data_IF_640767508058
#
_entry.id   IF_640767508058
#
_cell.length_a   1.000
_cell.length_b   1.000
_cell.length_c   1.000
_cell.angle_alpha   90.00
_cell.angle_beta   90.00
_cell.angle_gamma   90.00
#
_symmetry.space_group_name_H-M   'P 1'
#
loop_
_entity.id
_entity.type
_entity.pdbx_description
1 polymer ?
#
# COMPACT_ATOMS: atom_id res chain seq x y z
N UNK A 1 -10.44 -17.81 -22.28
CA UNK A 1 -8.95 -17.72 -22.14
C UNK A 1 -8.72 -16.71 -20.56
N UNK A 2 -8.30 -17.00 -19.49
CA UNK A 2 -7.63 -15.94 -18.50
C UNK A 2 -7.31 -14.74 -19.03
N UNK A 3 -7.70 -13.86 -19.15
CA UNK A 3 -6.50 -12.52 -19.46
C UNK A 3 -5.69 -12.73 -19.13
N UNK A 4 -4.44 -13.03 -19.30
CA UNK A 4 -3.09 -12.52 -18.43
C UNK A 4 -3.35 -11.26 -17.73
N UNK A 5 -3.05 -11.29 -17.16
CA UNK A 5 -2.97 -9.80 -16.22
C UNK A 5 -1.71 -9.19 -16.45
N UNK A 6 -1.49 -7.92 -17.01
CA UNK A 6 -0.24 -7.81 -17.32
C UNK A 6 0.11 -7.07 -15.51
N UNK A 7 1.63 -7.72 -15.44
CA UNK A 7 2.31 -6.99 -14.51
C UNK A 7 3.14 -6.00 -14.43
N UNK A 8 3.06 -5.21 -13.64
CA UNK A 8 3.62 -3.69 -13.89
C UNK A 8 4.57 -4.01 -12.69
N UNK A 9 4.43 -4.15 -11.51
CA UNK A 9 5.32 -3.99 -10.27
C UNK A 9 5.72 -5.81 -10.00
N UNK A 10 6.85 -6.80 -9.78
CA UNK A 10 7.21 -7.98 -9.69
C UNK A 10 8.11 -7.83 -7.90
N UNK A 11 7.30 -7.72 -7.08
CA UNK A 11 8.14 -8.28 -5.51
C UNK A 11 8.69 -9.27 -5.33
N UNK A 12 9.77 -10.11 -4.72
CA UNK A 12 10.12 -11.02 -4.68
C UNK A 12 11.00 -11.43 -3.06
N UNK A 13 10.61 -11.87 -2.40
CA UNK A 13 10.95 -12.27 -0.87
C UNK A 13 11.38 -10.67 -0.16
N UNK A 14 10.75 -9.74 -0.24
CA UNK A 14 11.09 -8.11 0.01
C UNK A 14 11.29 -8.79 1.23
N UNK A 15 12.64 -8.05 1.94
CA UNK A 15 13.08 -7.72 3.58
C UNK A 15 13.61 -6.25 3.43
N UNK A 16 13.21 -5.49 4.62
CA UNK A 16 13.51 -4.12 4.67
C UNK A 16 13.72 -4.18 6.23
N UNK A 17 14.70 -4.14 6.60
CA UNK A 17 14.98 -4.09 8.19
C UNK A 17 15.73 -2.60 8.42
N UNK A 18 15.61 -2.17 9.98
CA UNK A 18 15.71 -0.98 10.44
C UNK A 18 16.56 -1.30 11.41
N UNK A 19 18.32 -0.94 11.63
CA UNK A 19 19.17 -1.16 12.88
C UNK A 19 18.89 -0.63 13.88
N UNK A 20 18.56 -1.39 15.14
CA UNK A 20 17.91 -0.56 16.74
C UNK A 20 19.67 -0.36 17.13
N UNK A 21 19.94 0.70 17.18
CA UNK A 21 21.04 1.46 18.07
C UNK A 21 21.20 1.41 19.40
N UNK A 22 21.97 1.25 20.11
CA UNK A 22 22.16 1.58 21.75
C UNK A 22 23.31 1.63 22.05
N UNK A 23 23.39 2.28 23.50
CA UNK A 23 24.63 3.10 23.99
C UNK A 23 25.11 4.20 23.27
N UNK A 24 25.94 4.61 23.80
CA UNK A 24 27.26 5.48 23.62
C UNK A 24 27.74 5.87 21.93
N UNK A 25 28.25 4.30 21.61
CA UNK A 25 28.86 4.04 20.62
C UNK A 25 27.93 3.27 19.75
N UNK A 26 26.45 3.55 19.56
CA UNK A 26 25.87 2.99 18.69
C UNK A 26 25.74 1.62 17.96
N UNK A 27 26.00 1.04 19.19
CA UNK A 27 26.00 -0.59 18.72
C UNK A 27 24.62 -1.30 18.30
N UNK A 28 24.73 -1.79 17.33
CA UNK A 28 23.84 -2.54 16.76
C UNK A 28 23.02 -3.61 17.42
N UNK A 29 21.96 -3.39 18.33
CA UNK A 29 21.83 -4.75 19.36
C UNK A 29 20.77 -5.45 18.87
N UNK A 30 19.47 -5.04 17.39
CA UNK A 30 18.85 -5.80 16.84
C UNK A 30 18.08 -5.48 15.67
N UNK A 31 17.43 -6.09 14.99
CA UNK A 31 17.00 -5.26 13.97
C UNK A 31 15.19 -5.53 13.65
N UNK A 32 14.32 -3.63 14.03
CA UNK A 32 12.93 -4.05 13.28
C UNK A 32 12.88 -4.39 11.98
N UNK A 33 12.24 -6.01 12.13
CA UNK A 33 11.81 -6.60 10.89
C UNK A 33 10.41 -5.90 10.52
N UNK A 34 10.27 -4.62 9.78
CA UNK A 34 9.52 -3.95 9.17
C UNK A 34 9.08 -4.49 8.04
N UNK A 35 9.68 -4.70 7.17
CA UNK A 35 9.01 -5.91 6.16
C UNK A 35 10.03 -6.85 5.93
N UNK A 36 9.65 -8.32 5.81
CA UNK A 36 9.83 -9.54 6.75
C UNK A 36 9.64 -10.29 5.19
N UNK A 37 9.72 -10.70 4.26
CA UNK A 37 9.60 -11.85 2.84
C UNK A 37 8.48 -12.08 2.29
N UNK A 38 8.54 -10.47 1.84
CA UNK A 38 6.90 -10.39 1.07
C UNK A 38 7.34 -10.75 -0.34
N UNK A 39 6.36 -11.11 -0.87
CA UNK A 39 6.43 -11.56 -2.20
C UNK A 39 4.85 -11.11 -2.77
N UNK A 40 4.50 -10.40 -3.91
CA UNK A 40 3.53 -9.87 -4.48
C UNK A 40 3.69 -9.17 -5.84
N UNK A 41 2.24 -9.40 -6.87
CA UNK A 41 2.54 -8.85 -8.01
C UNK A 41 1.33 -7.86 -8.17
N UNK A 42 1.64 -6.72 -8.49
CA UNK A 42 0.85 -5.35 -8.78
C UNK A 42 0.41 -5.41 -10.40
N UNK A 43 -0.64 -6.02 -10.39
CA UNK A 43 -1.09 -5.21 -12.10
C UNK A 43 -1.27 -3.99 -12.51
N UNK A 44 -0.79 -3.72 -14.07
CA UNK A 44 -1.73 -2.87 -14.95
C UNK A 44 -2.77 -2.46 -14.22
N UNK A 45 -3.03 -0.89 -14.11
CA UNK A 45 -4.48 -0.48 -13.50
C UNK A 45 -5.17 -0.79 -12.41
N UNK A 46 -5.03 -2.00 -11.78
CA UNK A 46 -5.40 -1.97 -10.37
C UNK A 46 -5.21 -1.17 -9.47
N UNK A 47 -6.10 -1.14 -8.36
CA UNK A 47 -6.06 -0.67 -6.97
C UNK A 47 -5.78 -1.81 -5.98
N UNK A 48 -4.33 -1.90 -5.83
CA UNK A 48 -4.39 -3.02 -4.55
C UNK A 48 -3.93 -2.13 -3.22
N UNK A 49 -5.38 -2.97 -2.56
CA UNK A 49 -5.00 -2.40 -1.13
C UNK A 49 -4.27 -3.04 0.28
N UNK A 50 -3.37 -2.40 0.57
CA UNK A 50 -2.84 -2.54 1.65
C UNK A 50 -3.32 -2.05 2.99
N UNK A 51 -3.59 -3.24 3.88
CA UNK A 51 -4.19 -3.19 5.06
C UNK A 51 -4.01 -4.20 6.30
N UNK A 52 -4.06 -3.80 7.42
CA UNK A 52 -3.30 -4.08 8.93
C UNK A 52 -3.16 -3.29 10.07
N UNK A 53 -2.78 -3.98 11.03
CA UNK A 53 -2.61 -2.43 12.34
C UNK A 53 -1.50 -1.52 12.27
N UNK A 54 -1.72 -0.50 13.15
CA UNK A 54 -0.29 0.55 12.85
C UNK A 54 1.01 -0.87 13.53
N UNK A 55 1.83 0.22 12.50
CA UNK A 55 3.40 -0.67 12.66
C UNK A 55 3.38 -1.51 12.02
N UNK A 56 2.57 -2.24 11.23
CA UNK A 56 3.15 -3.88 10.59
C UNK A 56 3.88 -3.78 9.50
N UNK A 57 4.11 -2.32 8.87
CA UNK A 57 5.67 -2.31 7.88
C UNK A 57 4.88 -1.75 6.70
N UNK A 58 3.58 -1.55 6.62
CA UNK A 58 2.52 -0.71 4.82
C UNK A 58 3.08 0.36 4.49
N UNK A 59 3.81 1.22 5.25
CA UNK A 59 4.53 2.39 4.74
C UNK A 59 5.49 2.21 4.22
N UNK A 60 6.18 1.32 5.15
CA UNK A 60 7.43 0.62 4.67
C UNK A 60 7.61 -0.45 3.27
N UNK A 61 6.72 -1.04 3.00
CA UNK A 61 6.66 -1.38 2.46
C UNK A 61 6.31 -0.80 0.70
N UNK A 62 5.43 0.21 0.88
CA UNK A 62 5.06 1.33 -0.25
C UNK A 62 6.57 2.21 -0.49
N UNK A 63 6.82 2.66 0.56
CA UNK A 63 8.31 3.19 0.54
C UNK A 63 9.52 2.40 -0.26
N UNK A 64 9.42 1.26 -0.22
CA UNK A 64 10.83 0.26 -0.40
C UNK A 64 10.68 0.37 -1.95
N UNK A 65 9.02 -0.11 -2.42
CA UNK A 65 8.47 -0.47 -3.69
C UNK A 65 9.46 1.02 -4.33
N UNK A 66 9.02 2.23 -3.93
CA UNK A 66 9.59 3.40 -4.90
C UNK A 66 10.93 3.54 -4.43
N UNK A 67 11.97 2.73 -3.63
CA UNK A 67 13.36 2.88 -3.59
C UNK A 67 13.24 4.39 -2.66
N UNK A 68 12.76 4.61 -1.72
CA UNK A 68 12.58 6.12 -0.99
C UNK A 68 13.44 5.21 0.17
N UNK A 69 13.24 4.60 0.74
CA UNK A 69 13.72 3.42 1.64
C UNK A 69 14.82 2.15 0.91
N UNK A 70 16.13 1.75 0.99
CA UNK A 70 16.62 0.82 0.35
C UNK A 70 16.51 -0.64 1.10
N UNK A 71 15.61 -1.59 0.05
CA UNK A 71 15.83 -2.55 0.99
C UNK A 71 17.01 -3.57 1.67
N UNK A 72 16.54 -3.85 2.79
CA UNK A 72 18.14 -5.28 3.01
C UNK A 72 18.14 -6.18 1.81
N UNK A 73 17.05 -7.11 1.41
CA UNK A 73 17.13 -7.90 0.24
C UNK A 73 16.30 -7.90 -0.25
N UNK A 74 16.58 -9.23 -1.47
CA UNK A 74 15.13 -9.48 -2.34
C UNK A 74 15.31 -8.36 -3.71
N UNK A 75 14.00 -8.66 -4.32
CA UNK A 75 13.87 -8.02 -5.73
C UNK A 75 12.75 -7.22 -5.78
N UNK A 76 13.10 -6.14 -6.43
CA UNK A 76 11.46 -5.29 -7.03
C UNK A 76 11.83 -5.23 -8.74
N UNK A 77 10.88 -5.59 -9.36
CA UNK A 77 11.08 -6.02 -10.86
C UNK A 77 10.00 -4.83 -10.90
N UNK A 78 10.33 -3.61 -12.14
CA UNK A 78 9.15 -2.65 -12.94
C UNK A 78 9.04 -2.90 -14.47
N UNK A 79 7.47 -3.35 -15.15
CA UNK A 79 7.84 -3.16 -16.46
C UNK A 79 7.68 -2.13 -17.03
N UNK A 80 8.78 -1.84 -17.53
CA UNK A 80 8.98 -0.30 -18.56
C UNK A 80 8.49 -0.67 -20.28
N UNK A 81 8.20 0.22 -21.23
CA UNK A 81 8.02 0.56 -22.20
C UNK A 81 9.34 -0.79 -22.60
N UNK A 82 10.63 -1.06 -22.31
CA UNK A 82 11.82 -1.48 -22.97
C UNK A 82 11.66 -3.14 -22.53
N UNK A 83 11.07 -3.24 -21.43
CA UNK A 83 11.40 -4.47 -20.95
C UNK A 83 11.38 -4.56 -19.03
N UNK A 84 11.25 -5.42 -18.15
CA UNK A 84 11.55 -5.55 -17.31
C UNK A 84 13.00 -5.06 -16.73
N UNK A 85 13.03 -4.31 -15.60
CA UNK A 85 14.25 -3.97 -15.24
C UNK A 85 13.98 -4.44 -13.84
N UNK A 86 15.41 -4.62 -12.86
CA UNK A 86 15.71 -4.73 -11.34
C UNK A 86 15.64 -3.28 -10.88
N UNK A 87 14.46 -3.23 -10.10
CA UNK A 87 14.74 -1.09 -9.24
C UNK A 87 15.93 -1.48 -8.36
N UNK A 88 15.93 -2.34 -7.43
CA UNK A 88 17.69 -2.70 -6.97
C UNK A 88 18.86 -2.37 -7.47
N UNK A 89 19.20 -1.60 -6.79
CA UNK A 89 21.09 -1.56 -7.52
C UNK A 89 20.55 -0.07 -8.39
N UNK A 90 19.76 0.33 -9.04
CA UNK A 90 19.83 1.04 -10.45
C UNK A 90 20.85 2.15 -9.38
N UNK A 91 21.56 2.47 -10.77
CA UNK A 91 22.02 4.36 -10.23
C UNK A 91 21.49 5.24 -10.62
N UNK A 92 21.75 6.45 -10.03
CA UNK A 92 20.86 7.64 -9.55
C UNK A 92 19.70 8.11 -10.71
N UNK A 93 20.88 7.73 -12.18
CA UNK A 93 19.86 8.22 -13.25
C UNK A 93 18.85 7.59 -13.53
N UNK A 94 19.02 6.06 -13.44
CA UNK A 94 17.94 5.46 -14.15
C UNK A 94 17.40 5.65 -12.71
N UNK A 95 17.02 5.60 -11.17
CA UNK A 95 16.12 5.44 -10.30
C UNK A 95 15.14 6.87 -10.56
N UNK A 96 15.92 7.69 -10.98
CA UNK A 96 15.10 9.30 -11.60
C UNK A 96 14.54 8.88 -12.42
N UNK A 97 14.85 8.41 -13.50
CA UNK A 97 13.97 7.68 -14.71
C UNK A 97 12.69 6.83 -14.21
N UNK A 98 12.86 6.11 -13.38
CA UNK A 98 12.28 5.25 -12.82
C UNK A 98 10.63 5.87 -11.69
N UNK A 99 11.47 6.81 -11.13
CA UNK A 99 10.76 7.83 -10.38
C UNK A 99 10.21 8.49 -11.19
N UNK A 100 9.98 9.03 -11.75
CA UNK A 100 8.69 9.90 -12.88
C UNK A 100 7.68 9.14 -12.97
N UNK A 101 7.73 7.57 -13.20
CA UNK A 101 6.68 6.74 -13.56
C UNK A 101 6.25 6.05 -12.43
N UNK A 102 6.82 6.47 -10.69
CA UNK A 102 6.30 5.74 -9.58
C UNK A 102 6.22 7.06 -8.44
N UNK A 103 5.32 7.19 -7.86
CA UNK A 103 4.97 8.02 -6.97
C UNK A 103 4.90 8.36 -6.16
N UNK A 104 4.44 9.09 -5.13
CA UNK A 104 3.34 8.84 -3.45
C UNK A 104 2.73 10.18 -3.34
N UNK A 105 1.32 10.12 -2.68
CA UNK A 105 0.77 10.43 -1.96
C UNK A 105 0.90 10.47 -0.64
N UNK A 106 1.08 11.39 0.41
CA UNK A 106 1.76 11.13 1.42
C UNK A 106 0.22 11.31 2.73
N UNK A 107 0.63 10.92 3.61
CA UNK A 107 -0.78 10.69 4.83
C UNK A 107 -0.90 12.30 5.56
N UNK A 108 0.14 12.80 5.78
CA UNK A 108 -0.45 14.33 5.80
C UNK A 108 -0.11 15.57 4.66
N UNK A 109 -1.19 15.90 4.59
CA UNK A 109 -1.05 16.94 3.49
C UNK A 109 -0.46 18.35 3.72
N UNK A 110 -0.31 18.71 5.31
CA UNK A 110 0.34 19.62 5.84
C UNK A 110 1.80 19.63 5.82
N UNK A 111 2.23 18.84 5.94
CA UNK A 111 4.08 18.66 5.88
C UNK A 111 4.39 18.36 4.67
N UNK A 112 3.20 17.95 3.73
CA UNK A 112 3.84 17.48 2.28
C UNK A 112 3.87 18.55 1.26
N UNK A 113 3.38 19.78 1.77
CA UNK A 113 3.70 21.10 0.88
C UNK A 113 4.87 22.23 2.10
N UNK A 114 5.60 22.71 1.18
CA UNK A 114 6.50 23.91 2.08
C UNK A 114 5.65 25.08 2.24
N UNK A 115 5.08 25.45 3.47
CA UNK A 115 4.26 26.77 3.67
C UNK A 115 4.88 27.77 2.88
N UNK A 116 6.01 27.75 2.43
CA UNK A 116 7.05 29.20 1.66
C UNK A 116 6.67 29.70 0.75
N UNK A 117 6.35 28.57 -0.24
CA UNK A 117 6.17 28.84 -1.41
C UNK A 117 4.44 28.72 -2.01
N UNK A 118 4.37 29.16 -2.88
CA UNK A 118 2.79 29.31 -3.55
C UNK A 118 2.79 27.54 -3.95
N UNK A 119 1.30 27.71 -4.35
CA UNK A 119 0.71 25.89 -4.96
C UNK A 119 1.60 26.08 -6.34
N UNK A 120 2.05 27.18 -7.31
CA UNK A 120 2.81 26.65 -8.73
C UNK A 120 4.41 26.32 -8.42
N UNK A 121 4.69 27.70 -6.88
CA UNK A 121 6.47 27.21 -6.38
C UNK A 121 6.59 25.82 -6.38
N UNK A 122 5.43 25.36 -5.40
CA UNK A 122 5.34 23.64 -4.44
C UNK A 122 5.28 22.59 -6.29
N UNK A 123 4.34 23.10 -7.05
CA UNK A 123 4.03 21.94 -8.12
C UNK A 123 5.06 21.81 -9.38
N UNK A 124 5.91 23.20 -9.57
CA UNK A 124 6.55 23.21 -10.86
C UNK A 124 8.05 22.83 -10.62
N UNK A 125 8.34 22.38 -9.24
CA UNK A 125 9.75 21.44 -9.05
C UNK A 125 9.94 20.38 -9.35
N UNK A 126 8.76 19.21 -9.47
CA UNK A 126 9.03 18.05 -10.25
C UNK A 126 9.01 18.37 -12.18
N UNK A 127 8.92 19.41 -12.34
CA UNK A 127 8.51 19.41 -13.90
C UNK A 127 9.59 20.35 -14.30
N UNK A 128 10.48 20.99 -13.52
CA UNK A 128 11.52 21.26 -13.92
C UNK A 128 12.67 20.48 -13.55
N UNK A 129 12.76 19.65 -12.72
CA UNK A 129 13.61 18.16 -12.42
C UNK A 129 13.51 17.61 -14.01
N UNK A 130 12.47 17.31 -14.59
CA UNK A 130 12.08 16.55 -15.47
C UNK A 130 12.01 16.72 -16.85
N UNK A 131 12.62 18.10 -17.13
CA UNK A 131 13.02 18.58 -17.85
C UNK A 131 12.23 20.31 -18.70
N UNK A 132 11.02 20.30 -18.45
CA UNK A 132 10.29 21.37 -18.51
C UNK A 132 10.80 22.40 -18.06
N UNK A 133 11.39 23.39 -19.24
CA UNK A 133 12.27 24.57 -19.13
C UNK A 133 11.33 25.86 -18.96
N UNK A 134 10.23 25.92 -19.95
CA UNK A 134 9.15 27.41 -20.11
C UNK A 134 7.99 27.30 -19.11
N UNK A 135 8.96 28.31 -18.17
CA UNK A 135 7.57 29.07 -17.60
C UNK A 135 6.08 29.04 -17.99
N UNK A 136 5.71 29.18 -18.92
CA UNK A 136 4.62 29.13 -19.67
C UNK A 136 3.79 27.75 -19.68
N UNK A 137 4.80 26.61 -20.15
CA UNK A 137 4.30 25.64 -20.12
C UNK A 137 3.76 24.93 -18.71
N UNK A 138 4.67 25.13 -17.88
CA UNK A 138 4.64 24.76 -16.73
C UNK A 138 2.91 25.71 -16.03
N UNK A 139 2.87 26.51 -15.96
CA UNK A 139 1.68 26.61 -15.33
C UNK A 139 0.66 26.67 -16.12
N UNK A 140 0.00 26.63 -17.19
CA UNK A 140 -0.82 25.34 -18.18
C UNK A 140 -0.83 24.33 -17.85
N UNK A 141 0.38 23.27 -17.20
CA UNK A 141 -0.13 22.27 -17.26
C UNK A 141 -0.36 21.78 -15.97
N UNK A 142 0.25 23.04 -15.19
CA UNK A 142 -0.33 23.27 -13.70
C UNK A 142 -1.84 23.53 -13.22
N UNK A 143 -1.92 24.35 -13.86
CA UNK A 143 -3.43 24.76 -14.10
C UNK A 143 -4.40 23.61 -14.47
N UNK A 144 -4.35 22.83 -15.73
CA UNK A 144 -5.02 22.01 -15.73
C UNK A 144 -5.10 20.14 -15.11
N UNK A 145 -3.76 20.47 -13.82
CA UNK A 145 -3.54 19.32 -13.39
C UNK A 145 -4.82 19.84 -11.75
N UNK A 146 -4.52 21.23 -11.42
CA UNK A 146 -5.75 21.55 -10.58
C UNK A 146 -6.50 21.16 -10.82
N UNK A 147 -7.51 21.26 -12.00
CA UNK A 147 -8.41 21.55 -12.16
C UNK A 147 -9.54 20.20 -12.88
N UNK A 148 -8.16 19.01 -12.90
CA UNK A 148 -8.13 17.47 -13.13
C UNK A 148 -8.56 16.92 -11.52
N UNK A 149 -8.23 17.74 -10.43
CA UNK A 149 -8.32 17.52 -8.93
C UNK A 149 -9.42 18.67 -8.69
N UNK A 150 -10.88 18.72 -9.23
CA UNK A 150 -11.50 20.00 -9.07
C UNK A 150 -11.03 21.41 -8.21
N UNK A 151 -10.48 21.83 -8.66
CA UNK A 151 -9.67 22.87 -8.21
C UNK A 151 -9.58 23.81 -9.05
N UNK A 152 -10.12 25.18 -8.84
CA UNK A 152 -10.08 26.37 -9.58
C UNK A 152 -8.48 26.55 -10.48
N UNK A 153 -8.24 26.81 -11.13
CA UNK A 153 -6.62 27.54 -11.96
C UNK A 153 -5.78 28.52 -11.20
N UNK A 154 -6.51 29.46 -10.38
CA UNK A 154 -6.14 31.02 -9.85
C UNK A 154 -5.48 30.32 -8.31
N UNK A 155 -5.83 29.16 -8.16
CA UNK A 155 -5.57 28.52 -6.62
C UNK A 155 -3.79 28.20 -6.80
N UNK A 156 -3.22 28.03 -7.80
CA UNK A 156 -1.20 28.31 -8.02
C UNK A 156 -0.59 29.06 -7.58
N UNK A 157 -1.48 30.74 -7.50
CA UNK A 157 -1.00 31.58 -6.84
C UNK A 157 -0.77 31.77 -5.21
N UNK A 158 -1.45 30.70 -4.72
CA UNK A 158 -1.74 31.02 -3.91
C UNK A 158 -1.26 30.17 -2.38
N UNK A 159 -0.82 30.82 -1.00
CA UNK A 159 0.00 29.20 -0.26
C UNK A 159 -0.90 28.40 0.36
N UNK A 160 -0.24 27.16 0.79
CA UNK A 160 -0.72 26.19 1.70
C UNK A 160 -1.65 26.35 2.65
N UNK A 161 -1.47 27.25 3.52
CA UNK A 161 -2.32 27.63 4.64
C UNK A 161 -3.68 28.07 4.32
N UNK A 162 -3.88 28.82 3.32
CA UNK A 162 -4.94 29.37 2.62
C UNK A 162 -5.83 28.09 2.48
N UNK A 163 -5.34 26.84 2.98
CA UNK A 163 -6.34 26.05 2.01
C UNK A 163 -6.68 25.18 2.95
N UNK A 164 -8.46 24.60 2.80
CA UNK A 164 -8.50 23.00 3.85
C UNK A 164 -7.88 21.70 3.96
N UNK A 165 -7.78 20.74 4.69
CA UNK A 165 -6.88 19.74 4.99
C UNK A 165 -7.21 19.01 3.23
N UNK A 166 -8.42 18.87 2.62
CA UNK A 166 -9.16 18.12 1.95
C UNK A 166 -8.66 18.86 0.43
N UNK A 167 -8.34 20.34 0.29
CA UNK A 167 -7.91 21.05 -0.86
C UNK A 167 -6.71 20.78 -0.91
N UNK A 168 -5.72 20.85 -0.03
CA UNK A 168 -4.30 20.33 0.31
C UNK A 168 -3.91 19.12 -0.73
N UNK A 169 -4.76 17.59 0.48
CA UNK A 169 -4.99 16.61 -0.19
C UNK A 169 -5.01 16.55 -1.66
N UNK A 170 -5.90 16.90 -2.09
CA UNK A 170 -6.04 17.50 -3.79
C UNK A 170 -5.11 17.77 -4.76
N UNK A 171 -4.35 18.69 -3.88
CA UNK A 171 -2.91 19.25 -4.47
C UNK A 171 -1.81 18.63 -4.19
N UNK A 172 -1.62 17.35 -3.38
CA UNK A 172 -0.66 16.80 -3.24
C UNK A 172 -0.87 15.45 -4.02
N UNK A 173 -2.29 14.87 -4.78
CA UNK A 173 -2.55 14.70 -5.42
C UNK A 173 -2.24 14.84 -6.77
N UNK A 174 -2.33 16.10 -7.50
CA UNK A 174 -2.56 17.12 -8.53
C UNK A 174 -0.53 16.78 -8.79
N UNK A 175 -0.19 17.17 -7.65
CA UNK A 175 1.38 17.33 -7.81
C UNK A 175 2.10 16.15 -7.87
N UNK A 176 1.10 14.76 -7.31
CA UNK A 176 1.99 13.36 -7.95
C UNK A 176 1.67 13.15 -9.23
N UNK A 177 0.45 13.63 -9.71
CA UNK A 177 -0.06 13.50 -11.53
C UNK A 177 1.06 14.81 -12.03
N UNK A 178 1.69 15.47 -11.72
CA UNK A 178 2.84 16.18 -12.27
C UNK A 178 3.65 15.70 -13.64
N UNK A 179 4.45 14.55 -13.51
CA UNK A 179 5.09 13.92 -13.93
C UNK A 179 4.37 12.59 -14.28
N UNK A 180 3.33 12.63 -15.07
CA UNK A 180 2.35 11.59 -15.26
C UNK A 180 2.95 9.95 -15.12
N UNK A 181 2.98 9.71 -14.18
CA UNK A 181 3.16 8.37 -13.33
C UNK A 181 2.05 7.12 -13.95
N UNK A 182 2.61 5.89 -13.85
CA UNK A 182 2.00 4.90 -14.31
C UNK A 182 1.15 4.11 -12.90
N UNK A 183 2.13 4.45 -11.71
CA UNK A 183 1.81 4.06 -9.97
C UNK A 183 2.00 5.19 -9.55
N UNK A 184 1.10 4.97 -8.17
CA UNK A 184 0.99 5.92 -7.45
C UNK A 184 1.09 5.02 -5.82
N UNK A 185 1.96 5.31 -4.85
CA UNK A 185 1.63 5.03 -3.68
C UNK A 185 0.97 6.22 -2.70
N UNK A 186 -0.51 5.62 -2.50
CA UNK A 186 -1.38 6.58 -1.29
C UNK A 186 -1.01 5.93 -0.19
N UNK A 187 -0.07 6.38 0.83
CA UNK A 187 0.21 5.93 2.26
C UNK A 187 -0.64 6.88 3.44
N UNK A 188 -1.88 5.93 3.42
CA UNK A 188 -2.84 6.86 4.55
C UNK A 188 -3.21 8.27 3.85
N UNK A 189 -3.34 8.23 2.64
CA UNK A 189 -3.63 9.32 1.91
C UNK A 189 -5.39 10.18 2.40
N UNK A 190 -6.17 9.20 3.10
CA UNK A 190 -7.50 10.24 3.71
C UNK A 190 -7.57 10.26 4.70
N UNK A 191 -7.01 9.47 5.53
CA UNK A 191 -6.93 9.35 7.12
C UNK A 191 -7.32 10.43 8.05
N UNK A 192 -6.45 11.53 7.56
CA UNK A 192 -6.28 12.86 8.35
C UNK A 192 -8.21 13.40 8.16
N UNK A 193 -9.03 13.40 6.75
CA UNK A 193 -9.61 13.82 6.37
C UNK A 193 -10.89 13.52 7.03
N UNK A 194 -11.92 14.31 7.39
CA UNK A 194 -13.44 14.45 7.44
C UNK A 194 -14.46 12.96 6.80
N UNK A 195 -15.02 12.31 6.99
CA UNK A 195 -15.85 11.19 6.29
C UNK A 195 -16.18 11.64 4.97
N UNK A 196 -17.09 12.93 4.73
CA UNK A 196 -17.33 13.63 3.81
C UNK A 196 -16.23 13.92 2.54
N UNK A 197 -15.22 14.67 3.22
CA UNK A 197 -14.06 15.09 2.28
C UNK A 197 -13.43 13.36 1.77
N UNK A 198 -13.33 12.69 2.73
CA UNK A 198 -12.66 11.38 2.46
C UNK A 198 -13.43 11.10 1.55
N UNK A 199 -14.16 10.44 1.41
CA UNK A 199 -15.68 10.49 -0.06
C UNK A 199 -15.39 10.91 -1.34
N UNK A 200 -15.20 12.33 -0.95
CA UNK A 200 -14.84 12.53 -2.07
C UNK A 200 -13.42 12.70 -3.27
N UNK A 201 -12.60 12.42 -2.35
CA UNK A 201 -11.42 12.02 -2.67
C UNK A 201 -10.98 11.14 -3.18
N UNK A 202 -12.02 9.67 -2.43
CA UNK A 202 -11.68 8.55 -3.09
C UNK A 202 -12.59 8.53 -4.60
N UNK A 203 -13.37 9.20 -4.63
CA UNK A 203 -14.34 9.30 -5.69
C UNK A 203 -13.22 9.98 -7.04
N UNK A 204 -12.48 10.75 -6.59
CA UNK A 204 -11.43 11.46 -7.43
C UNK A 204 -10.41 10.37 -7.96
N UNK A 205 -9.61 9.78 -6.93
CA UNK A 205 -8.43 8.55 -7.01
C UNK A 205 -9.30 7.88 -8.30
N UNK A 206 -10.86 7.04 -7.95
CA UNK A 206 -11.18 5.92 -8.89
C UNK A 206 -11.45 7.12 -10.32
N UNK A 207 -11.98 7.97 -10.25
CA UNK A 207 -11.81 8.74 -11.53
C UNK A 207 -10.50 8.85 -12.34
N UNK A 208 -9.79 9.29 -11.52
CA UNK A 208 -8.31 9.43 -12.16
C UNK A 208 -7.72 8.17 -12.38
N UNK A 209 -7.87 6.80 -11.97
CA UNK A 209 -7.36 5.41 -12.19
C UNK A 209 -8.22 5.76 -13.92
N UNK A 210 -9.19 5.80 -13.60
CA UNK A 210 -9.93 5.01 -15.11
C UNK A 210 -9.84 5.93 -15.84
N UNK A 211 -9.56 7.45 -15.99
CA UNK A 211 -9.37 8.35 -17.35
C UNK A 211 -7.81 8.05 -17.36
N UNK A 212 -7.17 7.82 -16.23
CA UNK A 212 -5.24 7.89 -16.66
C UNK A 212 -4.90 6.25 -16.90
N UNK A 213 -5.37 5.49 -16.36
CA UNK A 213 -4.70 4.05 -16.48
C UNK A 213 -4.05 3.78 -15.58
N UNK A 214 -4.38 4.52 -14.23
CA UNK A 214 -3.25 4.85 -13.23
C UNK A 214 -3.62 3.59 -12.43
N UNK A 215 -2.26 2.24 -11.75
CA UNK A 215 -2.10 2.11 -11.33
C UNK A 215 -1.71 2.67 -9.53
N UNK A 216 -2.10 1.82 -8.67
CA UNK A 216 -2.13 2.43 -7.11
C UNK A 216 -2.10 1.25 -6.22
N UNK A 217 -1.41 1.66 -5.20
CA UNK A 217 -0.84 1.03 -4.02
C UNK A 217 -1.34 1.57 -2.74
N UNK A 218 -2.64 1.71 -2.48
CA UNK A 218 -3.44 1.89 -1.66
C UNK A 218 -3.37 1.48 -0.13
N UNK A 219 -2.34 2.48 0.76
CA UNK A 219 -2.09 1.77 1.95
C UNK A 219 -3.13 2.73 3.09
N UNK A 220 -3.81 1.99 4.13
CA UNK A 220 -4.78 2.17 5.38
C UNK A 220 -5.06 1.29 6.45
N UNK A 221 -5.39 1.97 7.20
CA UNK A 221 -6.13 0.60 8.30
C UNK A 221 -7.72 0.87 8.35
N UNK A 222 -8.19 1.44 7.31
CA UNK A 222 -9.97 1.43 7.59
C UNK A 222 -9.97 0.81 6.40
N UNK A 223 -10.43 -0.43 7.14
CA UNK A 223 -11.32 -1.92 6.00
C UNK A 223 -12.37 -1.43 4.87
N UNK A 224 -13.31 -0.80 5.47
CA UNK A 224 -14.20 0.11 4.40
C UNK A 224 -13.86 0.85 3.93
N UNK A 225 -12.86 1.43 3.74
CA UNK A 225 -12.35 2.37 2.89
C UNK A 225 -11.24 0.93 1.45
N UNK A 226 -10.82 0.89 1.64
CA UNK A 226 -10.17 -0.37 0.76
C UNK A 226 -11.71 -1.19 0.09
N UNK A 227 -12.97 -1.59 0.73
CA UNK A 227 -13.72 -2.57 0.48
C UNK A 227 -14.09 -1.43 -0.50
N UNK A 228 -14.06 -0.25 -0.64
CA UNK A 228 -15.23 0.76 -1.51
C UNK A 228 -14.01 0.90 -2.75
N UNK A 229 -12.54 1.17 -2.70
CA UNK A 229 -11.55 1.44 -3.80
C UNK A 229 -11.15 0.09 -4.00
N UNK A 230 -10.74 -0.52 -3.87
CA UNK A 230 -9.67 -1.22 -3.71
C UNK A 230 -10.39 -2.86 -4.88
N UNK A 231 -9.26 -3.20 -6.09
CA UNK A 231 -9.43 -4.29 -6.78
C UNK A 231 -9.40 -5.75 -5.85
N UNK A 232 -8.13 -5.50 -5.48
CA UNK A 232 -7.43 -6.77 -4.34
C UNK A 232 -6.75 -6.37 -3.09
N UNK A 233 -6.93 -6.79 -1.82
CA UNK A 233 -6.29 -6.15 -0.65
C UNK A 233 -5.28 -7.50 -0.72
N UNK A 234 -4.04 -7.06 0.29
CA UNK A 234 -3.28 -7.54 0.63
C UNK A 234 -3.07 -7.10 2.59
N UNK A 235 -3.33 -8.22 3.22
CA UNK A 235 -3.18 -8.15 4.83
C UNK A 235 -1.54 -7.95 5.31
N UNK A 236 -1.15 -7.65 5.76
CA UNK A 236 -0.08 -7.82 6.73
C UNK A 236 0.03 -7.34 7.95
N UNK A 237 0.81 -8.38 8.57
CA UNK A 237 0.78 -8.05 10.40
C UNK A 237 2.23 -8.78 10.70
N UNK A 238 3.17 -8.09 11.28
CA UNK A 238 4.42 -7.35 11.64
C UNK A 238 5.14 -7.94 10.43
N UNK A 239 5.01 -6.82 9.26
CA UNK A 239 5.76 -7.15 8.35
C UNK A 239 5.84 -8.27 7.45
N UNK A 240 4.66 -9.01 7.44
CA UNK A 240 4.36 -10.26 6.68
C UNK A 240 3.59 -10.15 6.27
N UNK A 241 3.04 -10.81 4.88
CA UNK A 241 1.65 -10.86 4.20
C UNK A 241 1.33 -12.24 4.78
N UNK A 242 -0.65 -12.00 5.58
CA UNK A 242 -1.06 -13.16 5.58
C UNK A 242 -1.98 -13.80 5.06
N UNK A 243 -3.00 -12.64 4.39
CA UNK A 243 -3.57 -12.93 3.61
C UNK A 243 -3.45 -11.64 2.48
N UNK A 244 -4.37 -12.70 1.10
CA UNK A 244 -4.16 -11.77 -0.06
C UNK A 244 -5.74 -12.33 -1.20
N UNK A 245 -6.56 -11.54 -1.14
CA UNK A 245 -7.31 -11.83 -2.29
C UNK A 245 -8.27 -10.67 -3.33
N UNK A 246 -8.76 -11.40 -3.80
CA UNK A 246 -9.75 -9.91 -4.69
C UNK A 246 -10.88 -9.56 -3.59
N UNK A 247 -11.07 -8.29 -3.77
CA UNK A 247 -12.04 -7.61 -2.85
C UNK A 247 -13.28 -8.60 -1.99
N UNK A 248 -13.82 -8.83 -2.96
CA UNK A 248 -15.36 -9.49 -2.75
C UNK A 248 -14.74 -10.95 -2.24
N UNK A 249 -13.70 -11.20 -2.44
CA UNK A 249 -13.45 -12.66 -2.10
C UNK A 249 -13.05 -13.00 -0.70
N UNK A 250 -12.45 -11.37 -0.44
CA UNK A 250 -11.65 -11.55 1.12
C UNK A 250 -12.96 -11.27 2.20
N UNK A 251 -13.73 -10.24 1.76
CA UNK A 251 -15.05 -10.18 2.29
C UNK A 251 -15.79 -11.24 2.51
N UNK A 252 -16.26 -11.91 1.65
CA UNK A 252 -17.15 -13.10 1.59
C UNK A 252 -16.25 -14.30 2.33
N UNK A 253 -15.48 -14.55 2.13
CA UNK A 253 -14.57 -15.96 1.99
C UNK A 253 -13.66 -15.84 2.56
N UNK A 254 -13.24 -14.75 4.15
CA UNK A 254 -12.55 -14.24 4.67
C UNK A 254 -11.27 -15.72 5.74
N UNK A 255 -10.34 -16.05 4.91
CA UNK A 255 -9.79 -17.55 5.66
C UNK A 255 -8.92 -17.63 7.25
N UNK A 256 -8.58 -16.08 6.88
CA UNK A 256 -6.83 -16.07 8.18
C UNK A 256 -7.73 -15.67 9.72
N UNK A 257 -7.56 -15.99 10.63
CA UNK A 257 -8.10 -15.34 12.19
C UNK A 257 -7.70 -14.28 12.31
N UNK A 258 -6.85 -13.21 11.95
CA UNK A 258 -6.58 -12.25 11.77
C UNK A 258 -7.42 -11.27 10.69
N UNK A 259 -7.02 -11.48 9.79
CA UNK A 259 -8.29 -11.16 9.01
C UNK A 259 -9.72 -10.94 9.03
N UNK A 260 -10.52 -12.35 9.66
CA UNK A 260 -11.46 -11.89 10.58
C UNK A 260 -12.25 -11.21 11.85
N UNK A 261 -10.94 -11.18 12.55
CA UNK A 261 -11.02 -10.34 13.59
C UNK A 261 -10.81 -8.63 12.94
N UNK A 262 -10.01 -8.44 12.06
CA UNK A 262 -9.81 -7.35 11.57
C UNK A 262 -11.81 -6.97 11.11
N UNK A 263 -12.11 -7.49 9.71
CA UNK A 263 -13.59 -7.20 9.74
C UNK A 263 -14.34 -7.74 10.44
N UNK A 264 -14.61 -8.25 11.52
CA UNK A 264 -15.34 -8.25 12.56
C UNK A 264 -15.25 -7.12 13.16
N UNK A 265 -14.37 -5.59 13.18
CA UNK A 265 -14.32 -4.80 13.84
C UNK A 265 -15.15 -3.58 13.16
N UNK A 266 -15.46 -3.58 11.71
CA UNK A 266 -15.80 -2.76 10.97
C UNK A 266 -17.79 -2.68 11.41
N UNK A 267 -17.91 -1.24 11.24
CA UNK A 267 -19.11 -1.21 12.09
C UNK A 267 -19.90 -0.96 10.94
N UNK A 268 -21.00 -2.30 11.23
CA UNK A 268 -22.00 -2.61 10.04
C UNK A 268 -23.61 -1.48 10.03
N UNK A 269 -23.72 -1.01 9.39
CA UNK A 269 -24.78 0.50 9.52
C UNK A 269 -26.23 -0.73 9.18
N UNK A 270 -26.43 -1.88 8.91
CA UNK A 270 -27.30 -2.69 9.27
C UNK A 270 -27.67 -2.82 10.96
N UNK A 271 -29.02 -2.61 11.04
CA UNK A 271 -29.08 -2.34 12.74
C UNK A 271 -29.90 -4.17 12.98
N UNK A 272 -29.97 -5.19 12.08
CA UNK A 272 -30.37 -5.94 12.23
C UNK A 272 -29.25 -7.38 11.75
N UNK A 273 -28.23 -6.94 11.30
CA UNK A 273 -27.04 -7.84 10.89
C UNK A 273 -25.46 -7.48 11.93
N UNK A 274 -25.79 -7.69 13.41
CA UNK A 274 -25.02 -7.67 14.40
C UNK A 274 -23.69 -8.61 13.89
N UNK A 275 -22.63 -8.39 13.28
CA UNK A 275 -21.22 -9.04 13.67
C UNK A 275 -21.11 -9.30 14.72
N UNK A 276 -20.60 -10.55 15.12
CA UNK A 276 -20.08 -10.24 16.61
C UNK A 276 -18.80 -10.00 16.89
N UNK A 277 -18.32 -8.84 17.11
CA UNK A 277 -16.71 -8.70 17.20
C UNK A 277 -16.26 -9.60 17.91
N UNK A 278 -14.88 -9.79 17.19
CA UNK A 278 -13.73 -10.98 17.55
C UNK A 278 -12.78 -10.10 18.03
N UNK A 279 -12.65 -10.32 19.27
CA UNK A 279 -11.51 -9.37 20.42
C UNK A 279 -10.40 -9.99 20.14
N UNK A 280 -9.31 -9.17 19.71
CA UNK A 280 -7.76 -9.63 19.42
C UNK A 280 -7.32 -9.59 21.05
N UNK A 281 -6.68 -10.49 21.57
CA UNK A 281 -6.35 -10.82 22.91
C UNK A 281 -5.25 -9.91 22.71
N UNK A 282 -4.51 -9.40 23.62
CA UNK A 282 -2.78 -8.98 23.66
C UNK A 282 -2.63 -7.93 23.35
N UNK A 283 -1.50 -7.29 23.43
CA UNK A 283 -0.96 -6.36 22.79
C UNK A 283 -0.19 -6.92 21.54
N UNK A 284 0.39 -5.73 20.45
CA UNK A 284 0.77 -6.50 19.65
C UNK A 284 2.20 -6.70 19.65
N UNK A 285 2.73 -7.43 19.28
CA UNK A 285 4.12 -8.41 19.49
C UNK A 285 5.00 -7.06 18.93
N UNK A 286 6.51 -7.15 19.84
CA UNK A 286 7.87 -6.41 19.43
C UNK A 286 8.14 -6.41 17.78
N UNK A 287 8.75 -5.93 16.79
CA UNK A 287 9.06 -6.03 15.48
C UNK A 287 10.81 -6.61 15.26
N UNK A 288 11.35 -6.66 16.81
CA UNK A 288 12.39 -5.95 17.14
C UNK A 288 12.67 -7.84 17.23
N UNK A 289 11.75 -8.39 17.74
CA UNK A 289 11.76 -9.83 18.27
C UNK A 289 10.56 -10.57 18.43
N UNK A 290 9.89 -10.64 16.59
CA UNK A 290 8.86 -11.08 16.41
C UNK A 290 9.16 -13.07 17.31
N UNK A 291 8.18 -13.19 17.52
CA UNK A 291 7.31 -14.34 18.02
C UNK A 291 7.67 -15.35 17.08
N UNK A 292 8.69 -16.70 17.66
CA UNK A 292 8.65 -17.90 16.73
C UNK A 292 7.48 -18.47 16.02
N UNK A 293 7.86 -19.35 14.73
CA UNK A 293 6.44 -19.72 14.25
C UNK A 293 6.17 -18.57 13.37
N UNK A 294 4.35 -18.93 13.66
CA UNK A 294 3.36 -17.79 13.01
C UNK A 294 3.26 -16.25 13.81
N UNK A 295 3.71 -15.54 13.27
CA UNK A 295 3.87 -14.20 14.20
C UNK A 295 2.59 -14.01 14.99
N UNK A 296 1.20 -14.59 14.45
CA UNK A 296 -0.20 -14.21 14.64
C UNK A 296 -0.10 -15.21 16.12
N UNK A 297 0.66 -16.27 16.30
CA UNK A 297 0.25 -17.16 17.33
C UNK A 297 -0.25 -16.79 18.60
N UNK A 298 0.61 -15.69 19.24
CA UNK A 298 0.24 -15.70 20.64
C UNK A 298 -1.12 -14.86 20.88
N UNK A 299 -2.04 -14.28 19.67
CA UNK A 299 -2.59 -13.62 19.49
C UNK A 299 -4.02 -14.05 19.19
N UNK A 300 -4.07 -15.63 18.27
CA UNK A 300 -4.54 -15.98 17.72
C UNK A 300 -5.62 -17.50 18.39
N UNK A 301 -6.59 -16.91 18.81
CA UNK A 301 -8.07 -17.61 19.16
C UNK A 301 -7.76 -19.07 18.50
N UNK A 302 -7.18 -19.27 17.56
CA UNK A 302 -7.59 -20.94 16.84
C UNK A 302 -5.86 -21.82 17.15
N UNK A 303 -4.46 -21.00 17.54
CA UNK A 303 -3.20 -21.54 17.66
C UNK A 303 -3.59 -23.14 18.02
N UNK A 304 -2.43 -23.61 17.03
CA UNK A 304 -2.16 -25.22 17.39
C UNK A 304 -0.97 -24.83 17.75
N UNK A 305 -0.02 -26.37 17.77
CA UNK A 305 1.04 -26.21 18.52
C UNK A 305 2.12 -26.12 17.92
N UNK A 306 2.09 -26.37 15.88
CA UNK A 306 2.63 -26.30 14.96
C UNK A 306 2.92 -24.71 14.99
N UNK A 307 1.86 -23.44 15.49
CA UNK A 307 2.59 -22.30 14.92
C UNK A 307 2.93 -21.56 15.82
N UNK A 308 3.54 -22.29 17.12
CA UNK A 308 4.36 -21.89 17.66
C UNK A 308 6.10 -21.85 17.54
N UNK A 309 6.09 -23.12 16.46
CA UNK A 309 7.23 -23.77 16.09
C UNK A 309 7.48 -23.19 14.58
N UNK A 310 6.32 -23.17 13.61
CA UNK A 310 6.69 -22.89 12.19
C UNK A 310 6.12 -22.09 11.68
N UNK A 311 7.13 -21.24 10.73
CA UNK A 311 6.33 -20.11 9.91
C UNK A 311 5.35 -21.17 8.61
N UNK A 312 4.03 -20.22 8.94
CA UNK A 312 3.21 -20.87 7.66
C UNK A 312 3.55 -20.20 6.10
N UNK A 313 4.17 -21.27 5.43
CA UNK A 313 4.00 -21.28 3.82
C UNK A 313 2.79 -20.37 3.24
N UNK A 314 2.95 -19.75 2.19
CA UNK A 314 1.78 -19.14 1.40
C UNK A 314 1.49 -20.05 0.71
N UNK A 315 -0.28 -20.19 0.90
CA UNK A 315 -0.89 -21.34 0.10
C UNK A 315 -1.89 -20.89 -0.40
N UNK A 316 -2.32 -21.14 -1.92
CA UNK A 316 -2.85 -20.70 -3.00
C UNK A 316 -4.54 -21.29 -2.93
N UNK A 317 -5.47 -21.05 -2.48
CA UNK A 317 -6.68 -21.55 -2.66
C UNK A 317 -7.66 -20.72 -4.34
N UNK A 318 -7.88 -21.92 -5.35
CA UNK A 318 -8.77 -21.50 -6.30
C UNK A 318 -9.58 -21.75 -5.93
N UNK A 319 -10.83 -20.53 -6.11
CA UNK A 319 -12.29 -20.79 -6.22
C UNK A 319 -12.95 -20.14 -7.46
N UNK A 320 -14.25 -20.73 -7.74
CA UNK A 320 -14.60 -19.82 -9.22
C UNK A 320 -13.61 -19.34 -9.57
N UNK A 321 -12.42 -19.66 -10.18
CA UNK A 321 -11.59 -18.89 -10.99
C UNK A 321 -10.92 -17.83 -10.37
N UNK A 322 -10.89 -17.48 -9.28
CA UNK A 322 -10.08 -16.85 -8.17
C UNK A 322 -9.10 -17.14 -7.24
N UNK A 323 -8.55 -16.35 -7.20
CA UNK A 323 -7.23 -16.68 -6.73
C UNK A 323 -7.21 -16.06 -4.76
N UNK A 324 -6.62 -17.01 -3.63
CA UNK A 324 -7.16 -16.65 -2.61
C UNK A 324 -5.41 -16.76 -1.65
N UNK A 325 -4.62 -15.56 -1.90
CA UNK A 325 -3.36 -16.31 -0.72
C UNK A 325 -3.70 -16.62 0.87
N UNK A 326 -3.14 -17.23 1.47
CA UNK A 326 -2.97 -17.68 2.96
C UNK A 326 -1.90 -18.32 3.54
N UNK A 327 -1.52 -17.27 4.68
CA UNK A 327 -0.03 -18.21 5.57
C UNK A 327 -0.51 -18.15 6.93
N UNK A 328 -1.62 -19.32 6.57
CA UNK A 328 -2.25 -20.18 7.60
C UNK A 328 -2.25 -21.61 7.90
N UNK A 329 -1.35 -22.54 9.21
CA UNK A 329 -1.45 -23.47 9.13
C UNK A 329 -2.85 -24.23 9.57
N UNK A 330 -3.76 -23.43 10.00
CA UNK A 330 -5.49 -24.09 10.08
C UNK A 330 -5.56 -24.60 8.81
N UNK A 331 -5.77 -23.60 8.41
CA UNK A 331 -6.45 -23.21 6.75
C UNK A 331 -5.81 -24.64 5.72
N UNK A 332 -4.23 -24.75 5.75
CA UNK A 332 -3.42 -26.14 4.89
C UNK A 332 -3.51 -26.99 5.69
N UNK A 333 -3.97 -27.17 7.01
CA UNK A 333 -4.56 -28.59 7.67
C UNK A 333 -6.42 -29.11 6.91
N UNK A 334 -7.10 -28.06 7.02
CA UNK A 334 -8.39 -28.48 6.45
C UNK A 334 -8.26 -28.77 4.75
N UNK A 335 -7.10 -27.97 4.53
CA UNK A 335 -7.42 -28.07 2.65
C UNK A 335 -6.65 -29.80 2.78
N UNK A 336 -6.17 -30.07 3.05
CA UNK A 336 -5.34 -31.57 3.03
C UNK A 336 -6.31 -32.70 2.95
N UNK A 337 -7.63 -32.82 2.97
CA UNK A 337 -8.49 -33.83 2.83
C UNK A 337 -9.62 -33.39 1.85
N UNK A 338 -9.03 -32.23 0.53
CA UNK A 338 -10.29 -32.18 -0.64
C UNK A 338 -8.94 -31.90 -1.72
N UNK A 339 -9.59 -32.07 -3.00
CA UNK A 339 -8.81 -32.17 -4.03
C UNK A 339 -8.79 -31.12 -5.12
N UNK A 340 -8.38 -29.71 -4.32
CA UNK A 340 -8.22 -28.48 -5.23
C UNK A 340 -7.56 -27.69 -4.90
N UNK A 341 -6.31 -27.62 -4.34
CA UNK A 341 -5.30 -27.28 -3.50
C UNK A 341 -3.96 -27.19 -4.49
N UNK A 342 -3.24 -26.03 -4.45
CA UNK A 342 -1.58 -25.97 -5.67
C UNK A 342 -0.93 -24.82 -4.74
N UNK A 343 -0.11 -25.95 -4.00
CA UNK A 343 1.33 -25.18 -2.79
C UNK A 343 2.15 -24.87 -4.39
N UNK A 344 2.10 -23.27 -4.50
CA UNK A 344 3.24 -22.63 -5.11
C UNK A 344 4.46 -22.79 -4.13
N UNK A 345 5.66 -23.33 -4.07
CA UNK A 345 6.99 -23.34 -3.32
C UNK A 345 7.71 -21.94 -3.84
#
# INVERSE_FOLDING_TARGET
MPETKDVLIKVRNLKTYYPVKQGVFKHTVGHVKAVDDVSLDVYRGEILGVVGESGCGKTTLGKSILQLIKPTEGSIRYAFEGGEKELIGMNKKELDEARCKMQIVFQDPYSSLNPSFTIFGSMQEPLIRFGEKSRKARREKIAKLLEAVNLPADYMERYPNEFSGGQRQRIGIARALSVSPEFIVCDEAVSALDVSIQAQVLQLLKKLQEERGLTYMFITHDLSVVEYISDRIVVMYLGRMVEMADTQELFENTLHPYTRALLSAIPIADIDRRRKRIPLQGDVPSPVNPPSGCPFHPRCPECMERCKTEVPHPMIITRDGREHMVCCHRVQANAGGGNDFKTHI
#
